data_IF_523157474080
#
_entry.id   IF_523157474080
#
_cell.length_a   1.000
_cell.length_b   1.000
_cell.length_c   1.000
_cell.angle_alpha   90.00
_cell.angle_beta   90.00
_cell.angle_gamma   90.00
#
_symmetry.space_group_name_H-M   'P 1'
#
loop_
_entity.id
_entity.type
_entity.pdbx_description
1 polymer ?
#
# COMPACT_ATOMS: atom_id res chain seq x y z
N UNK A 1 1.11 16.38 -11.98
CA UNK A 1 -0.02 15.23 -12.68
C UNK A 1 0.25 14.76 -13.96
N UNK A 2 0.95 15.27 -14.90
CA UNK A 2 0.98 14.53 -15.99
C UNK A 2 1.68 13.25 -16.09
N UNK A 3 2.63 13.63 -16.03
CA UNK A 3 3.60 12.07 -15.73
C UNK A 3 2.54 11.49 -14.56
N UNK A 4 2.74 11.91 -13.47
CA UNK A 4 1.65 10.67 -12.28
C UNK A 4 0.79 9.73 -13.25
N UNK A 5 0.15 10.69 -14.11
CA UNK A 5 -1.28 9.81 -15.22
C UNK A 5 -0.50 9.29 -16.03
N UNK A 6 0.18 9.60 -16.62
CA UNK A 6 0.45 9.28 -17.90
C UNK A 6 1.50 8.55 -17.53
N UNK A 7 2.88 8.37 -17.09
CA UNK A 7 3.99 7.22 -16.47
C UNK A 7 3.64 6.70 -15.90
N UNK A 8 2.96 7.03 -14.56
CA UNK A 8 2.45 6.02 -13.46
C UNK A 8 1.65 5.55 -13.52
N UNK A 9 0.62 5.48 -13.78
CA UNK A 9 -1.22 4.86 -14.20
C UNK A 9 -1.00 4.42 -15.61
N UNK A 10 -0.54 4.89 -16.44
CA UNK A 10 -1.07 5.21 -18.00
C UNK A 10 0.15 3.86 -18.49
N UNK A 11 1.58 4.16 -18.32
CA UNK A 11 2.81 3.04 -18.76
C UNK A 11 3.01 1.99 -17.57
N UNK A 12 3.35 2.57 -16.39
CA UNK A 12 3.97 1.15 -15.48
C UNK A 12 3.06 0.73 -14.92
N UNK A 13 2.13 0.64 -14.29
CA UNK A 13 0.85 0.25 -13.78
C UNK A 13 0.00 -0.67 -14.78
N UNK A 14 -0.28 -0.20 -15.85
CA UNK A 14 -1.14 -0.70 -17.15
C UNK A 14 -0.51 -2.22 -17.64
N UNK A 15 1.14 -2.08 -17.35
CA UNK A 15 1.63 -3.11 -17.97
C UNK A 15 1.40 -4.15 -17.09
N UNK A 16 0.98 -5.40 -17.99
CA UNK A 16 0.26 -6.88 -17.62
C UNK A 16 0.92 -8.36 -17.29
N UNK A 17 2.77 -7.72 -16.84
CA UNK A 17 3.67 -8.81 -16.59
C UNK A 17 3.19 -9.22 -15.21
N UNK A 18 2.31 -8.70 -14.51
CA UNK A 18 2.69 -8.36 -13.01
C UNK A 18 0.99 -8.18 -12.70
N UNK A 19 0.12 -9.15 -11.91
CA UNK A 19 -0.90 -8.60 -11.26
C UNK A 19 -1.33 -7.49 -10.93
N UNK A 20 -2.54 -6.87 -11.16
CA UNK A 20 -2.62 -5.55 -9.71
C UNK A 20 -2.53 -5.92 -8.73
N UNK A 21 -2.94 -7.18 -8.21
CA UNK A 21 -2.55 -7.69 -6.50
C UNK A 21 -1.27 -7.43 -6.24
N UNK A 22 -0.75 -7.94 -7.20
CA UNK A 22 1.07 -8.09 -6.76
C UNK A 22 1.59 -6.79 -7.02
N UNK A 23 1.34 -5.92 -7.66
CA UNK A 23 1.88 -4.52 -7.99
C UNK A 23 1.45 -3.54 -6.74
N UNK A 24 -0.20 -4.32 -6.30
CA UNK A 24 -0.45 -3.42 -4.80
C UNK A 24 0.15 -3.49 -3.63
N UNK A 25 0.67 -4.88 -3.57
CA UNK A 25 1.42 -5.67 -2.40
C UNK A 25 2.95 -4.89 -2.52
N UNK A 26 3.58 -4.86 -3.65
CA UNK A 26 4.79 -4.27 -3.29
C UNK A 26 4.80 -2.78 -3.58
N UNK A 27 3.92 -2.27 -3.85
CA UNK A 27 3.72 -0.66 -3.79
C UNK A 27 3.61 0.08 -2.07
N UNK A 28 2.76 -0.94 -1.51
CA UNK A 28 2.36 -1.34 -0.12
C UNK A 28 3.70 -1.00 0.75
N UNK A 29 4.58 -2.61 0.78
CA UNK A 29 5.37 -2.59 1.35
C UNK A 29 6.36 -1.56 1.23
N UNK A 30 6.94 -0.83 -0.16
CA UNK A 30 7.53 -0.32 -0.60
C UNK A 30 7.12 1.04 0.08
N UNK A 31 6.20 1.74 -0.05
CA UNK A 31 5.83 2.83 0.69
C UNK A 31 6.18 2.94 2.57
N UNK A 32 5.67 1.39 2.85
CA UNK A 32 5.89 1.31 4.70
C UNK A 32 7.68 1.30 4.75
N UNK A 33 8.39 0.70 3.68
CA UNK A 33 9.62 0.97 3.81
C UNK A 33 10.36 2.14 3.83
N UNK A 34 9.86 2.97 2.74
CA UNK A 34 10.37 4.65 2.92
C UNK A 34 9.93 4.90 4.16
N UNK A 35 8.50 5.21 4.89
CA UNK A 35 8.59 5.33 5.79
C UNK A 35 8.05 6.82 5.80
N UNK A 36 7.89 7.99 5.00
CA UNK A 36 7.60 9.18 5.18
C UNK A 36 6.38 9.55 4.13
N UNK A 37 6.04 8.89 3.72
CA UNK A 37 5.20 8.75 2.32
C UNK A 37 3.55 8.19 2.76
N UNK A 38 2.93 8.46 3.59
CA UNK A 38 1.63 8.13 4.81
C UNK A 38 0.81 8.48 3.94
N UNK A 39 0.41 9.64 3.35
CA UNK A 39 -0.70 10.14 2.34
C UNK A 39 -0.83 8.79 1.39
N UNK A 40 0.42 8.66 0.58
CA UNK A 40 0.34 7.37 -0.09
C UNK A 40 -0.03 6.12 0.10
N UNK A 41 0.57 6.01 1.18
CA UNK A 41 0.46 4.55 2.03
C UNK A 41 -1.15 4.15 2.04
N UNK A 42 -1.86 5.36 2.89
CA UNK A 42 -3.29 5.26 2.68
C UNK A 42 -4.09 5.11 1.95
N UNK A 43 -3.63 5.88 0.50
CA UNK A 43 -4.26 5.47 -0.79
C UNK A 43 -3.99 4.45 -1.60
N UNK A 44 -2.88 3.64 -1.39
CA UNK A 44 -2.81 2.25 -1.87
C UNK A 44 -3.00 1.03 -0.81
N UNK A 45 -3.27 1.60 0.44
CA UNK A 45 -4.09 0.87 1.16
C UNK A 45 -5.52 0.25 0.31
N UNK A 46 -6.19 1.50 0.53
CA UNK A 46 -7.71 1.61 -0.16
C UNK A 46 -7.39 1.04 -1.65
N UNK A 47 -6.69 1.43 -2.40
CA UNK A 47 -6.98 0.41 -3.90
C UNK A 47 -6.43 -0.62 -3.79
N UNK A 48 -5.50 -0.96 -2.76
CA UNK A 48 -5.31 -2.41 -2.69
C UNK A 48 -6.64 -3.48 -2.19
N UNK A 49 -7.66 -2.74 -1.05
CA UNK A 49 -8.52 -3.38 -0.38
C UNK A 49 -9.72 -3.56 -1.65
N UNK A 50 -9.73 -2.42 -2.52
CA UNK A 50 -10.63 -2.76 -3.66
C UNK A 50 -10.66 -3.57 -4.82
N UNK A 51 -9.18 -4.07 -4.66
CA UNK A 51 -9.02 -4.83 -5.86
C UNK A 51 -8.93 -6.55 -5.10
N UNK A 52 -9.08 -6.55 -3.86
CA UNK A 52 -9.65 -7.67 -2.75
C UNK A 52 -8.04 -8.07 -2.32
N UNK A 53 -7.24 -7.26 -1.47
CA UNK A 53 -6.34 -7.61 -0.88
C UNK A 53 -7.68 -7.65 0.60
N UNK A 54 -7.22 -7.95 1.16
CA UNK A 54 -8.06 -8.49 3.26
C UNK A 54 -6.81 -7.01 4.10
N UNK A 55 -7.65 -7.11 5.32
CA UNK A 55 -6.53 -6.47 6.08
C UNK A 55 -5.71 -7.75 6.56
N UNK A 56 -5.86 -8.74 6.54
CA UNK A 56 -5.09 -9.75 7.26
C UNK A 56 -3.66 -9.70 5.66
N UNK A 57 -3.94 -9.36 4.49
CA UNK A 57 -2.76 -9.64 3.91
C UNK A 57 -1.91 -8.31 3.59
N UNK A 58 -2.44 -7.05 4.36
CA UNK A 58 -2.04 -5.79 4.25
C UNK A 58 -1.21 -5.65 5.79
N UNK A 59 -1.96 -6.69 7.00
CA UNK A 59 -1.10 -6.39 8.09
C UNK A 59 -0.01 -8.08 7.66
N UNK A 60 0.27 -9.33 7.29
CA UNK A 60 1.27 -9.88 6.96
C UNK A 60 2.17 -8.77 6.18
N UNK A 61 2.14 -7.73 5.52
CA UNK A 61 3.15 -7.19 4.78
C UNK A 61 3.96 -5.85 5.78
N UNK A 62 3.06 -5.17 6.74
CA UNK A 62 3.86 -4.49 7.75
C UNK A 62 4.81 -5.68 8.34
N UNK A 63 3.80 -6.61 9.16
CA UNK A 63 4.86 -7.55 9.65
C UNK A 63 5.96 -7.74 9.13
N UNK A 64 5.94 -8.46 7.92
CA UNK A 64 7.00 -8.70 6.82
C UNK A 64 8.23 -7.16 7.01
N UNK A 65 8.06 -5.89 6.63
CA UNK A 65 8.60 -4.82 6.76
C UNK A 65 9.37 -4.42 8.25
N UNK A 66 8.70 -5.00 9.53
CA UNK A 66 9.49 -5.05 10.61
C UNK A 66 10.95 -5.90 10.20
N UNK A 67 10.98 -6.75 9.62
CA UNK A 67 12.27 -7.44 8.77
C UNK A 67 12.74 -6.72 8.27
N UNK A 68 12.59 -5.80 7.35
CA UNK A 68 12.98 -5.44 6.24
C UNK A 68 13.71 -3.88 5.87
N UNK A 69 12.49 -2.93 6.89
CA UNK A 69 12.95 -1.50 7.57
C UNK A 69 12.40 -1.56 8.63
N UNK A 70 12.60 -2.34 9.49
CA UNK A 70 12.71 -2.34 11.14
C UNK A 70 11.03 -1.86 11.66
N UNK A 71 11.12 -2.03 13.36
CA UNK A 71 10.02 -1.90 13.65
C UNK A 71 9.05 -0.58 13.37
N UNK A 72 10.21 0.51 13.44
CA UNK A 72 9.24 1.77 13.54
C UNK A 72 8.75 1.98 11.95
N UNK A 73 9.09 1.67 11.03
CA UNK A 73 8.46 1.63 9.48
C UNK A 73 6.73 1.20 9.77
N UNK A 74 7.43 -0.43 10.05
CA UNK A 74 5.97 -1.13 10.15
C UNK A 74 4.64 -0.75 10.95
N UNK A 75 5.05 -0.52 12.49
CA UNK A 75 4.29 0.13 13.22
C UNK A 75 3.17 1.50 12.40
N UNK A 76 4.31 2.27 11.73
CA UNK A 76 3.85 3.51 11.28
C UNK A 76 2.52 3.03 10.33
N UNK A 77 2.84 2.10 9.69
CA UNK A 77 2.36 1.47 8.23
C UNK A 77 0.96 0.93 8.71
N UNK A 78 1.36 0.24 10.03
CA UNK A 78 0.13 -0.96 11.10
C UNK A 78 -0.78 0.70 11.35
N UNK A 79 -0.03 1.62 11.91
CA UNK A 79 -1.27 2.88 12.34
C UNK A 79 -2.01 3.12 11.08
N UNK A 80 -1.50 3.19 9.79
CA UNK A 80 -2.08 3.92 8.55
C UNK A 80 -2.95 2.71 8.41
N UNK A 81 -3.20 1.43 8.52
CA UNK A 81 -3.48 0.56 8.34
C UNK A 81 -4.95 0.81 8.69
N UNK A 82 -5.11 0.34 10.42
CA UNK A 82 -5.88 0.72 11.05
C UNK A 82 -6.71 1.79 10.97
N UNK A 83 -6.36 3.07 10.91
CA UNK A 83 -7.10 4.18 10.12
C UNK A 83 -8.01 4.05 9.36
N UNK A 84 -7.53 3.28 8.00
CA UNK A 84 -8.32 3.02 6.75
C UNK A 84 -9.46 2.07 7.17
N UNK A 85 -9.06 1.00 7.85
CA UNK A 85 -10.19 0.09 8.39
C UNK A 85 -11.17 0.69 8.99
N UNK A 86 -10.84 1.70 10.11
CA UNK A 86 -11.97 2.27 10.74
C UNK A 86 -12.39 3.39 9.64
N UNK A 87 -12.00 4.02 8.69
CA UNK A 87 -12.89 4.93 7.82
C UNK A 87 -14.00 3.91 7.01
N UNK A 88 -13.46 2.63 6.55
CA UNK A 88 -13.90 1.84 5.54
C UNK A 88 -15.22 1.34 6.13
N UNK A 89 -15.30 1.21 7.88
CA UNK A 89 -16.66 0.94 8.76
C UNK A 89 -17.29 1.87 8.65
N UNK A 90 -17.24 3.13 8.71
CA UNK A 90 -17.92 4.18 9.06
C UNK A 90 -18.59 4.52 7.79
N UNK A 91 -18.54 3.99 6.52
CA UNK A 91 -19.12 4.09 5.19
C UNK A 91 -20.08 3.45 5.18
#
# INVERSE_FOLDING_TARGET
MKFTLEYGYGDIFSRDNLSKKHRQIATIAALTALGNAQPQLKFHINSGMNIGLTTENIEDIMLLMSVYSGFPSAINGMNILKEVVIERKKK
#
